data_IF_598363153974
#
_entry.id   IF_598363153974
#
_cell.length_a   1.000
_cell.length_b   1.000
_cell.length_c   1.000
_cell.angle_alpha   90.00
_cell.angle_beta   90.00
_cell.angle_gamma   90.00
#
_symmetry.space_group_name_H-M   'P 1'
#
loop_
_entity.id
_entity.type
_entity.pdbx_description
1 polymer ?
#
# COMPACT_ATOMS: atom_id res chain seq x y z
N UNK A 1 10.55 1.33 -2.93
CA UNK A 1 10.98 1.55 -3.98
C UNK A 1 12.56 2.45 -3.97
N UNK A 2 13.18 1.84 -4.75
CA UNK A 2 14.70 1.87 -4.96
C UNK A 2 15.06 2.37 -6.40
N UNK A 3 16.04 3.40 -6.45
CA UNK A 3 16.61 4.17 -7.50
C UNK A 3 18.09 4.49 -7.18
N UNK A 4 18.58 3.82 -8.19
CA UNK A 4 20.62 3.81 -8.16
C UNK A 4 21.00 4.01 -6.44
N UNK A 5 20.38 2.48 -6.02
CA UNK A 5 20.99 2.40 -4.81
C UNK A 5 20.35 3.14 -3.58
N UNK A 6 19.42 4.25 -3.96
CA UNK A 6 18.54 5.31 -2.77
C UNK A 6 17.21 4.41 -2.74
N UNK A 7 17.05 4.52 -1.81
CA UNK A 7 15.69 4.80 -1.06
C UNK A 7 14.98 5.91 -1.96
N UNK A 8 13.95 5.88 -2.70
CA UNK A 8 13.07 7.05 -3.25
C UNK A 8 11.48 7.00 -2.51
N UNK A 9 10.71 6.24 -2.47
CA UNK A 9 9.81 6.08 -1.65
C UNK A 9 9.31 4.80 -1.13
N UNK A 10 8.79 4.72 0.05
CA UNK A 10 7.83 3.64 0.44
C UNK A 10 6.44 3.88 1.15
N UNK A 11 6.00 2.50 0.46
CA UNK A 11 4.41 2.66 1.04
C UNK A 11 4.25 2.01 1.86
N UNK A 12 2.95 1.79 2.63
CA UNK A 12 2.71 0.68 3.10
C UNK A 12 1.24 0.13 2.20
N UNK A 13 1.03 -0.96 2.32
CA UNK A 13 -0.55 -1.34 1.44
C UNK A 13 -1.33 -1.72 2.69
N UNK A 14 -2.57 -0.94 2.73
CA UNK A 14 -3.72 -1.47 3.35
C UNK A 14 -4.73 -1.87 2.86
N UNK A 15 -5.19 -2.89 3.04
CA UNK A 15 -6.00 -3.82 2.67
C UNK A 15 -7.21 -3.22 2.46
N UNK A 16 -8.08 -3.22 1.47
CA UNK A 16 -9.71 -2.68 1.14
C UNK A 16 -10.70 -2.54 2.14
N UNK A 17 -11.00 -1.54 2.56
CA UNK A 17 -11.84 -1.58 4.13
C UNK A 17 -13.06 -0.68 3.84
N UNK A 18 -13.68 -0.52 4.71
CA UNK A 18 -15.10 0.47 4.54
C UNK A 18 -15.50 0.94 6.21
N UNK A 19 -15.76 2.14 6.15
CA UNK A 19 -15.87 2.61 7.82
C UNK A 19 -17.44 2.94 7.92
N UNK A 20 -18.12 2.02 8.70
CA UNK A 20 -19.96 2.52 9.15
C UNK A 20 -20.27 3.69 9.48
N UNK A 21 -21.42 3.88 9.23
CA UNK A 21 -22.12 5.07 9.67
C UNK A 21 -23.63 4.98 10.29
N UNK A 22 -23.60 3.48 10.66
CA UNK A 22 -25.14 3.09 11.22
C UNK A 22 -26.42 3.52 10.17
N UNK A 23 -26.10 3.43 8.88
CA UNK A 23 -27.13 3.47 8.27
C UNK A 23 -26.88 2.47 6.73
N UNK A 24 -25.82 2.27 6.28
CA UNK A 24 -25.25 2.17 4.93
C UNK A 24 -24.26 0.69 5.59
N UNK A 25 -25.65 -0.18 4.21
CA UNK A 25 -24.51 -1.67 4.12
C UNK A 25 -23.11 -1.36 4.09
N UNK A 26 -22.94 -2.87 3.85
CA UNK A 26 -21.24 -3.03 3.29
C UNK A 26 -21.30 -2.97 2.20
N UNK A 27 -21.74 -3.15 0.95
CA UNK A 27 -22.67 -3.18 -0.26
C UNK A 27 -22.69 -1.49 -0.81
N UNK A 28 -23.73 -0.69 -0.03
CA UNK A 28 -23.45 0.75 -0.09
C UNK A 28 -22.26 0.97 0.00
N UNK A 29 -21.58 0.88 1.25
CA UNK A 29 -20.14 2.02 1.52
C UNK A 29 -19.61 1.86 0.75
N UNK A 30 -19.05 -0.07 0.00
CA UNK A 30 -18.54 -0.11 -0.60
C UNK A 30 -18.57 0.70 -2.34
N UNK A 31 -19.91 0.39 -2.61
CA UNK A 31 -20.24 1.15 -3.75
C UNK A 31 -20.06 2.94 -3.86
N UNK A 32 -20.14 3.57 -3.15
CA UNK A 32 -19.99 4.84 -2.00
C UNK A 32 -18.26 5.53 -2.99
N UNK A 33 -17.63 4.70 -2.24
CA UNK A 33 -16.39 4.01 -1.79
C UNK A 33 -15.62 4.37 -3.42
N UNK A 34 -16.63 3.47 -3.88
CA UNK A 34 -15.47 3.13 -5.10
C UNK A 34 -15.76 4.10 -6.24
N UNK A 35 -17.42 5.03 -5.98
CA UNK A 35 -17.13 6.15 -7.29
C UNK A 35 -16.73 7.64 -6.50
N UNK A 36 -15.93 7.52 -5.37
CA UNK A 36 -14.48 8.46 -5.19
C UNK A 36 -13.54 8.35 -5.90
N UNK A 37 -13.05 6.87 -5.73
CA UNK A 37 -12.09 6.16 -6.47
C UNK A 37 -11.88 6.35 -7.85
N UNK A 38 -13.23 6.32 -8.37
CA UNK A 38 -13.05 6.19 -9.87
C UNK A 38 -12.98 7.39 -10.44
N UNK A 39 -13.10 8.71 -9.43
CA UNK A 39 -13.15 10.23 -9.97
C UNK A 39 -11.66 10.02 -9.86
N UNK A 40 -10.97 9.81 -8.79
CA UNK A 40 -9.57 10.25 -9.27
C UNK A 40 -8.67 9.12 -10.18
N UNK A 41 -9.50 8.23 -10.44
CA UNK A 41 -8.53 6.88 -11.36
C UNK A 41 -7.80 5.78 -10.22
N UNK A 42 -8.28 6.00 -9.31
CA UNK A 42 -7.98 4.62 -8.57
C UNK A 42 -8.82 3.40 -8.23
N UNK A 43 -7.73 2.46 -8.28
CA UNK A 43 -8.38 0.89 -8.47
C UNK A 43 -9.84 0.75 -7.63
N UNK A 44 -10.93 0.43 -8.05
CA UNK A 44 -11.75 0.08 -7.20
C UNK A 44 -11.76 -1.29 -6.34
N UNK A 45 -12.89 -1.06 -5.03
CA UNK A 45 -12.40 -2.27 -4.03
C UNK A 45 -13.17 -3.22 -4.39
N UNK A 46 -12.65 -4.44 -4.55
CA UNK A 46 -13.56 -5.78 -4.86
C UNK A 46 -13.47 -6.54 -3.63
N UNK A 47 -14.54 -6.96 -3.19
CA UNK A 47 -15.36 -7.16 -2.10
C UNK A 47 -15.09 -8.94 -2.21
N UNK A 48 -14.16 -9.61 -1.15
CA UNK A 48 -13.73 -11.10 -0.77
C UNK A 48 -15.12 -11.46 -0.16
N UNK A 49 -16.05 -12.33 -0.62
CA UNK A 49 -17.35 -12.97 -0.63
C UNK A 49 -17.12 -13.43 0.95
N UNK A 50 -16.09 -14.68 0.46
CA UNK A 50 -15.83 -16.04 1.10
C UNK A 50 -15.14 -15.24 2.68
N UNK A 51 -13.98 -14.21 2.43
CA UNK A 51 -13.45 -13.69 3.70
C UNK A 51 -14.61 -13.03 4.63
N UNK A 52 -15.69 -12.30 4.00
CA UNK A 52 -16.67 -11.49 4.67
C UNK A 52 -17.37 -12.50 5.63
N UNK A 53 -18.03 -13.90 5.07
CA UNK A 53 -18.35 -14.96 5.63
C UNK A 53 -17.73 -15.38 6.60
N UNK A 54 -16.36 -15.86 6.60
CA UNK A 54 -15.39 -16.13 7.51
C UNK A 54 -15.34 -15.44 8.79
N UNK A 55 -15.48 -13.66 7.93
CA UNK A 55 -15.61 -12.77 9.66
C UNK A 55 -17.06 -12.88 10.10
N UNK A 56 -18.29 -13.59 10.01
CA UNK A 56 -19.34 -13.39 10.14
C UNK A 56 -20.21 -12.08 9.76
N UNK A 57 -19.54 -11.61 9.07
CA UNK A 57 -20.37 -10.74 8.15
C UNK A 57 -20.89 -11.15 6.66
N UNK A 58 -22.25 -10.49 6.34
CA UNK A 58 -22.76 -10.08 4.81
C UNK A 58 -22.61 -9.44 4.25
N UNK A 59 -22.97 -9.03 2.85
CA UNK A 59 -22.79 -7.62 2.51
C UNK A 59 -23.85 -6.49 2.67
N UNK A 60 -24.59 -6.85 3.21
CA UNK A 60 -26.30 -6.47 3.73
C UNK A 60 -26.04 -6.27 5.61
N UNK A 61 -24.84 -6.73 5.81
CA UNK A 61 -24.36 -6.03 7.58
C UNK A 61 -24.47 -5.29 7.38
N UNK A 62 -25.16 -3.84 8.42
CA UNK A 62 -24.84 -2.53 8.18
C UNK A 62 -23.99 -2.26 9.53
N UNK A 63 -22.64 -1.70 9.22
CA UNK A 63 -21.45 -1.03 10.18
C UNK A 63 -21.80 -0.41 11.27
N UNK A 64 -21.83 -0.54 12.49
CA UNK A 64 -21.85 0.68 13.51
C UNK A 64 -21.04 1.73 13.14
N UNK A 65 -21.39 3.77 13.59
CA UNK A 65 -20.29 4.57 12.81
C UNK A 65 -18.93 3.96 13.56
N UNK A 66 -18.08 4.48 12.97
CA UNK A 66 -16.84 4.24 13.26
C UNK A 66 -15.91 2.83 13.15
N UNK A 67 -17.00 1.64 13.03
CA UNK A 67 -16.45 0.68 12.66
C UNK A 67 -16.11 0.04 11.62
N UNK A 68 -15.36 -0.71 11.84
CA UNK A 68 -13.77 -0.41 10.39
C UNK A 68 -13.77 -1.89 10.40
N UNK A 69 -14.23 -2.33 8.69
CA UNK A 69 -14.69 -3.60 8.08
C UNK A 69 -13.78 -3.78 6.80
N UNK A 70 -12.90 -4.73 7.28
CA UNK A 70 -12.03 -5.15 5.78
C UNK A 70 -12.61 -6.11 5.18
N UNK A 71 -12.79 -5.73 3.34
CA UNK A 71 -13.96 -6.19 2.73
C UNK A 71 -13.19 -7.46 1.94
N UNK A 72 -12.01 -7.05 1.95
CA UNK A 72 -11.07 -8.32 1.08
C UNK A 72 -9.24 -8.10 1.93
N UNK A 73 -8.52 -9.30 2.89
CA UNK A 73 -7.82 -9.38 3.19
C UNK A 73 -6.07 -9.10 2.23
N UNK A 74 -6.32 -9.18 1.26
CA UNK A 74 -5.75 -8.69 0.18
C UNK A 74 -4.74 -7.40 0.05
N UNK A 75 -3.58 -7.09 0.62
CA UNK A 75 -3.41 -5.76 0.53
C UNK A 75 -2.87 -5.49 -1.05
N UNK A 76 -3.56 -5.69 -1.80
CA UNK A 76 -3.47 -5.45 -3.04
C UNK A 76 -4.00 -4.39 -3.97
N UNK A 77 -2.85 -3.40 -4.41
CA UNK A 77 -3.64 -2.39 -5.27
C UNK A 77 -4.31 -2.74 -6.49
N UNK A 78 -4.33 -3.93 -6.93
CA UNK A 78 -5.92 -4.09 -8.44
C UNK A 78 -6.75 -4.40 -7.31
N UNK A 79 -7.04 -5.01 -6.20
CA UNK A 79 -8.13 -5.45 -5.41
C UNK A 79 -8.70 -4.16 -4.43
N UNK A 80 -7.97 -3.35 -5.22
CA UNK A 80 -8.62 -1.23 -4.01
C UNK A 80 -7.86 -0.95 -2.93
N UNK A 81 -6.97 -2.16 -2.35
CA UNK A 81 -5.87 -1.55 -1.24
C UNK A 81 -5.69 -0.32 -1.69
N UNK A 82 -5.63 0.57 -0.30
CA UNK A 82 -5.12 2.29 0.17
C UNK A 82 -3.55 1.85 0.15
N UNK A 83 -2.92 2.94 -0.51
CA UNK A 83 -1.69 3.21 -0.01
C UNK A 83 -1.05 4.27 0.53
N UNK A 84 -0.27 3.84 1.60
CA UNK A 84 0.02 5.38 2.64
C UNK A 84 1.61 5.52 2.45
N UNK A 85 1.72 6.57 2.16
CA UNK A 85 3.06 7.13 2.21
C UNK A 85 4.25 7.39 3.91
N UNK A 86 5.14 6.45 3.80
CA UNK A 86 5.68 6.43 4.71
C UNK A 86 7.10 7.32 4.81
N UNK A 87 7.18 8.10 5.75
CA UNK A 87 8.36 8.71 6.06
C UNK A 87 9.42 8.29 6.53
N UNK A 88 10.42 8.56 6.17
CA UNK A 88 11.89 7.66 6.02
C UNK A 88 12.10 7.71 7.70
N UNK A 89 11.75 8.78 8.33
CA UNK A 89 12.27 9.24 9.24
C UNK A 89 11.56 8.11 10.46
N UNK A 90 10.53 7.38 10.22
CA UNK A 90 9.87 6.22 10.53
C UNK A 90 10.36 4.99 10.46
N UNK A 91 11.33 4.89 9.96
CA UNK A 91 11.84 3.73 9.23
C UNK A 91 12.99 3.53 10.03
N UNK A 92 12.75 2.25 10.72
CA UNK A 92 14.43 2.09 11.36
C UNK A 92 15.34 1.96 10.81
N UNK A 93 16.85 2.23 11.09
CA UNK A 93 17.86 2.13 10.41
C UNK A 93 17.93 1.02 9.94
N UNK A 94 18.45 -0.54 10.87
CA UNK A 94 19.07 -1.33 10.01
C UNK A 94 17.66 -1.87 8.50
N UNK A 95 16.74 -1.52 8.56
CA UNK A 95 15.61 -1.92 7.28
C UNK A 95 16.03 -0.88 6.35
N UNK A 96 16.51 0.34 6.94
CA UNK A 96 17.00 1.20 6.06
C UNK A 96 18.61 0.59 5.13
N UNK A 97 19.15 0.23 5.81
CA UNK A 97 20.57 -0.40 5.58
C UNK A 97 19.98 -1.74 4.71
N UNK A 98 19.03 -2.45 5.15
CA UNK A 98 18.78 -3.86 4.49
C UNK A 98 18.26 -3.34 3.01
N UNK A 99 17.50 -2.29 2.82
CA UNK A 99 16.99 -2.12 1.25
C UNK A 99 18.17 -1.75 0.64
N UNK A 100 18.83 -0.41 1.38
CA UNK A 100 19.71 -0.17 0.22
C UNK A 100 21.45 -1.21 0.12
N UNK A 101 21.48 -2.43 0.89
CA UNK A 101 22.43 -3.55 0.64
C UNK A 101 21.63 -4.18 -0.55
N UNK A 102 20.11 -4.68 -0.16
CA UNK A 102 19.18 -5.52 -1.52
C UNK A 102 20.24 -4.67 -2.44
N UNK A 103 19.23 -3.63 -2.77
CA UNK A 103 19.45 -2.80 -4.14
C UNK A 103 21.20 -2.91 -4.27
N UNK A 104 22.00 -2.68 -3.42
CA UNK A 104 23.43 -3.22 -4.44
C UNK A 104 24.24 -4.17 -4.78
N UNK A 105 23.20 -5.56 -3.97
CA UNK A 105 22.93 -6.91 -4.23
C UNK A 105 22.23 -7.33 -6.18
N UNK A 106 21.37 -6.78 -5.77
CA UNK A 106 20.60 -7.02 -7.30
C UNK A 106 21.19 -6.40 -8.17
N UNK A 107 21.89 -5.17 -8.06
CA UNK A 107 22.68 -4.44 -8.80
C UNK A 107 21.70 -3.74 -10.96
N UNK A 108 20.52 -3.55 -10.03
CA UNK A 108 19.48 -2.95 -11.12
C UNK A 108 19.28 -1.47 -10.62
N UNK A 109 19.36 -0.47 -11.71
CA UNK A 109 18.94 0.57 -11.58
C UNK A 109 17.73 1.22 -10.76
N UNK A 110 16.53 0.34 -10.77
CA UNK A 110 15.31 0.39 -10.36
C UNK A 110 14.96 -0.85 -9.78
N UNK A 111 14.47 -1.10 -8.54
CA UNK A 111 14.14 -1.66 -8.25
C UNK A 111 13.25 -1.36 -7.07
N UNK A 112 11.60 -2.42 -6.81
CA UNK A 112 10.79 -2.89 -5.73
C UNK A 112 11.15 -3.81 -4.61
N UNK A 113 10.82 -3.66 -3.51
CA UNK A 113 11.07 -4.87 -2.26
C UNK A 113 9.85 -4.44 -1.66
N UNK A 114 8.92 -5.48 -1.65
CA UNK A 114 8.09 -5.82 -1.60
C UNK A 114 8.60 -6.36 0.27
N UNK A 115 8.51 -5.70 1.68
CA UNK A 115 8.56 -6.06 3.25
C UNK A 115 7.37 -6.19 3.81
N UNK A 116 7.02 -7.07 4.68
CA UNK A 116 6.49 -7.55 5.38
C UNK A 116 6.90 -7.92 6.70
N UNK A 117 6.57 -6.63 7.31
CA UNK A 117 6.81 -6.14 8.76
C UNK A 117 4.85 -5.59 9.50
N UNK A 118 5.12 -5.45 11.11
CA UNK A 118 3.81 -5.00 11.54
C UNK A 118 4.24 -3.52 11.91
N UNK A 119 5.60 -3.15 12.17
CA UNK A 119 6.03 -1.26 12.76
C UNK A 119 7.61 -1.61 11.51
N UNK A 120 7.35 -0.83 10.52
CA UNK A 120 9.29 -0.18 10.19
C UNK A 120 9.49 0.55 10.90
N UNK A 121 9.15 0.96 11.92
CA UNK A 121 10.13 1.46 12.75
C UNK A 121 10.60 0.75 14.11
N UNK A 122 10.60 -0.60 13.88
CA UNK A 122 11.52 -2.09 14.29
C UNK A 122 12.43 -2.46 13.09
N UNK A 123 13.27 -2.91 13.91
CA UNK A 123 14.55 -3.40 13.19
C UNK A 123 13.64 -4.87 12.53
N UNK A 124 14.27 -5.15 11.62
CA UNK A 124 13.77 -6.18 10.76
C UNK A 124 14.64 -7.60 11.17
N UNK A 125 15.77 -7.37 12.06
CA UNK A 125 16.51 -8.11 12.69
C UNK A 125 15.61 -8.72 13.93
N UNK A 126 14.32 -7.96 14.51
CA UNK A 126 13.47 -8.24 15.32
C UNK A 126 12.00 -9.02 14.65
N UNK A 127 11.65 -8.23 13.70
CA UNK A 127 10.69 -8.66 13.40
C UNK A 127 10.13 -7.89 11.42
N UNK A 128 10.07 -8.67 10.73
CA UNK A 128 9.78 -8.34 9.61
C UNK A 128 10.88 -9.12 8.36
N UNK A 129 10.32 -9.12 7.26
CA UNK A 129 11.16 -9.95 6.36
C UNK A 129 10.68 -9.95 4.97
N UNK A 130 11.89 -9.79 3.88
CA UNK A 130 11.72 -9.45 2.45
C UNK A 130 10.51 -10.34 1.72
N UNK A 131 10.13 -10.02 0.97
CA UNK A 131 8.88 -10.81 0.89
C UNK A 131 9.28 -11.08 -0.64
N UNK A 132 9.56 -10.33 -1.56
CA UNK A 132 9.89 -9.94 -3.22
C UNK A 132 10.94 -9.04 -3.47
N UNK A 133 11.54 -9.58 -4.12
CA UNK A 133 12.38 -8.65 -4.83
C UNK A 133 11.85 -8.02 -6.46
N UNK A 134 11.58 -6.66 -7.13
CA UNK A 134 10.79 -6.58 -8.49
C UNK A 134 11.82 -6.01 -9.22
N UNK A 135 12.27 -6.24 -10.39
CA UNK A 135 12.92 -5.67 -11.28
C UNK A 135 12.16 -4.58 -12.16
N UNK A 136 11.06 -5.02 -11.84
CA UNK A 136 10.07 -3.85 -13.33
C UNK A 136 8.65 -3.28 -11.78
N UNK A 137 9.13 -2.42 -11.25
CA UNK A 137 8.44 -2.40 -10.34
C UNK A 137 7.30 -1.37 -10.60
N UNK A 138 5.79 -1.56 -10.26
CA UNK A 138 4.68 -0.54 -10.66
C UNK A 138 4.75 0.75 -10.36
N UNK A 139 5.31 1.61 -10.58
CA UNK A 139 5.30 3.15 -10.66
C UNK A 139 3.57 3.60 -9.93
N UNK A 140 2.69 3.22 -10.62
CA UNK A 140 1.37 3.66 -10.53
C UNK A 140 1.24 3.51 -8.97
N UNK A 141 1.71 2.71 -8.31
CA UNK A 141 1.20 2.87 -6.48
C UNK A 141 2.04 3.94 -6.50
N UNK A 142 3.25 4.42 -6.59
CA UNK A 142 3.94 5.97 -5.83
C UNK A 142 2.92 7.01 -6.63
N UNK A 143 2.62 6.58 -7.54
CA UNK A 143 1.73 8.25 -8.01
C UNK A 143 -0.11 8.38 -7.34
N UNK A 144 -0.79 6.82 -6.80
CA UNK A 144 -1.46 7.07 -6.46
C UNK A 144 -1.90 7.05 -4.50
N UNK A 145 -0.51 6.95 -4.53
CA UNK A 145 -0.35 7.47 -2.56
C UNK A 145 -1.16 8.71 -1.91
N UNK A 146 -1.50 8.10 -1.02
CA UNK A 146 -2.32 8.88 0.26
C UNK A 146 -3.19 9.63 -0.65
N UNK A 147 -4.33 8.73 -1.64
CA UNK A 147 -5.34 9.05 -2.09
C UNK A 147 -5.14 10.69 -3.50
N UNK A 148 -4.02 10.59 -3.46
CA UNK A 148 -3.68 11.91 -4.71
C UNK A 148 -2.81 11.06 -5.87
N UNK A 149 -2.48 12.15 -6.67
CA UNK A 149 -1.88 12.02 -7.81
C UNK A 149 -0.83 12.72 -7.47
N UNK A 150 0.31 12.17 -7.09
CA UNK A 150 1.66 12.47 -6.76
C UNK A 150 2.87 12.40 -7.67
N UNK A 151 3.50 13.57 -8.04
CA UNK A 151 4.75 13.02 -9.28
C UNK A 151 6.12 13.42 -8.83
N UNK A 152 6.36 13.78 -7.35
CA UNK A 152 7.66 13.59 -6.81
C UNK A 152 8.23 12.56 -6.88
N UNK A 153 8.15 11.44 -6.71
CA UNK A 153 8.52 9.99 -7.37
C UNK A 153 9.19 10.48 -8.29
N UNK A 154 8.11 10.69 -9.74
CA UNK A 154 9.10 10.65 -11.11
C UNK A 154 10.41 11.64 -10.95
N UNK A 155 9.67 12.70 -10.48
CA UNK A 155 11.04 14.15 -10.26
C UNK A 155 12.12 13.61 -9.45
N UNK A 156 11.79 12.72 -8.48
CA UNK A 156 13.51 12.21 -7.66
C UNK A 156 14.17 11.62 -8.74
N UNK A 157 13.44 10.43 -9.35
CA UNK A 157 14.28 10.02 -10.32
C UNK A 157 14.64 10.68 -11.32
N UNK A 158 13.82 11.54 -12.01
CA UNK A 158 14.61 12.39 -12.41
C UNK A 158 15.68 13.04 -12.49
N UNK A 159 15.55 14.12 -11.45
CA UNK A 159 17.15 14.26 -10.50
C UNK A 159 18.21 13.65 -10.32
N UNK A 160 17.96 12.35 -9.96
CA UNK A 160 19.00 11.40 -9.90
C UNK A 160 19.73 10.43 -11.27
N UNK A 161 18.63 11.07 -11.96
CA UNK A 161 19.09 10.43 -13.34
C UNK A 161 19.84 11.08 -14.79
N UNK A 162 19.52 12.56 -14.15
CA UNK A 162 20.32 13.29 -14.97
C UNK A 162 21.48 14.30 -14.47
N UNK A 163 22.20 13.74 -13.01
CA UNK A 163 23.22 14.17 -12.75
C UNK A 163 24.34 13.36 -13.17
#
# INVERSE_FOLDING_TARGET
LMFDNKIIDILCRIPPFVIGNDKDSIKELVYNKNIHRREFGFRPIVIDYYYLRKCNFNVEYIPKKNQKIVVNPLANFHKGADLQRINMNNVHRDNQELFIKISKIMNLKILGIDFISNDLGISYLTQGKVNEVNGIPNLDLHYHADNQKNTEVFRKILQIYFK
#
